data_IF_598770753818
#
_entry.id   IF_598770753818
#
_cell.length_a   1.000
_cell.length_b   1.000
_cell.length_c   1.000
_cell.angle_alpha   90.00
_cell.angle_beta   90.00
_cell.angle_gamma   90.00
#
_symmetry.space_group_name_H-M   'P 1'
#
loop_
_entity.id
_entity.type
_entity.pdbx_description
1 polymer ?
#
# COMPACT_ATOMS: atom_id res chain seq x y z
N UNK A 1 -6.24 -7.91 -21.86
CA UNK A 1 -4.66 -7.25 -21.44
C UNK A 1 -4.64 -6.03 -22.19
N UNK A 2 -4.81 -5.99 -23.85
CA UNK A 2 -4.06 -4.47 -24.32
C UNK A 2 -5.22 -3.25 -23.70
N UNK A 3 -6.55 -3.73 -23.74
CA UNK A 3 -7.14 -2.96 -23.19
C UNK A 3 -7.42 -2.69 -21.84
N UNK A 4 -7.52 -3.20 -21.17
CA UNK A 4 -7.28 -2.94 -19.46
C UNK A 4 -5.60 -2.13 -19.24
N UNK A 5 -4.49 -2.37 -20.05
CA UNK A 5 -3.12 -1.39 -20.00
C UNK A 5 -3.86 -0.01 -19.88
N UNK A 6 -4.60 0.27 -21.25
CA UNK A 6 -5.04 1.77 -21.65
C UNK A 6 -5.96 2.60 -20.92
N UNK A 7 -6.77 1.60 -20.25
CA UNK A 7 -7.62 1.84 -19.68
C UNK A 7 -7.42 2.40 -17.79
N UNK A 8 -6.25 1.18 -17.21
CA UNK A 8 -5.51 2.07 -16.40
C UNK A 8 -4.54 3.30 -16.46
N UNK A 9 -3.71 3.72 -18.06
CA UNK A 9 -3.26 4.67 -18.25
C UNK A 9 -4.29 5.74 -17.95
N UNK A 10 -5.42 5.90 -18.83
CA UNK A 10 -5.67 6.80 -18.78
C UNK A 10 -6.70 7.13 -17.53
N UNK A 11 -6.99 6.22 -16.36
CA UNK A 11 -7.81 6.86 -15.30
C UNK A 11 -6.27 7.50 -14.40
N UNK A 12 -5.23 6.93 -14.59
CA UNK A 12 -4.05 7.81 -14.10
C UNK A 12 -3.79 8.94 -14.15
N UNK A 13 -3.73 9.23 -16.08
CA UNK A 13 -3.70 10.92 -16.48
C UNK A 13 -4.72 11.31 -15.86
N UNK A 14 -5.70 10.97 -16.13
CA UNK A 14 -7.08 11.44 -15.40
C UNK A 14 -7.01 12.18 -14.16
N UNK A 15 -6.79 11.73 -13.46
CA UNK A 15 -5.76 11.97 -11.78
C UNK A 15 -4.82 13.08 -12.02
N UNK A 16 -3.41 12.60 -12.65
CA UNK A 16 -2.74 13.24 -12.63
C UNK A 16 -3.08 14.70 -13.66
N UNK A 17 -3.43 15.00 -14.23
CA UNK A 17 -4.44 16.27 -14.84
C UNK A 17 -4.78 17.19 -13.82
N UNK A 18 -5.21 16.68 -12.95
CA UNK A 18 -6.43 17.56 -11.42
C UNK A 18 -5.53 18.11 -10.70
N UNK A 19 -3.50 18.00 -10.83
CA UNK A 19 -2.24 18.32 -9.95
C UNK A 19 -2.51 19.82 -10.51
N UNK A 20 -2.50 20.79 -9.74
CA UNK A 20 -3.34 22.18 -9.93
C UNK A 20 -1.59 22.85 -9.98
N UNK A 21 -0.81 22.67 -10.88
CA UNK A 21 0.28 23.36 -10.79
C UNK A 21 1.31 22.96 -10.15
N UNK A 22 1.35 22.57 -9.02
CA UNK A 22 2.56 21.47 -7.99
C UNK A 22 3.25 20.31 -8.84
N UNK A 23 4.41 20.41 -8.54
CA UNK A 23 5.04 19.25 -8.71
C UNK A 23 4.74 17.83 -8.09
N UNK A 24 4.40 16.75 -9.52
CA UNK A 24 3.76 15.70 -9.23
C UNK A 24 4.47 14.55 -9.30
N UNK A 25 4.62 13.61 -8.31
CA UNK A 25 5.16 12.58 -8.09
C UNK A 25 4.20 11.33 -8.40
N UNK A 26 4.15 10.83 -8.89
CA UNK A 26 3.72 9.21 -9.18
C UNK A 26 4.04 8.17 -8.76
N UNK A 27 3.55 6.72 -7.65
CA UNK A 27 4.52 5.74 -7.12
C UNK A 27 3.32 5.17 -7.54
N UNK A 28 3.74 3.87 -8.39
CA UNK A 28 3.46 2.85 -9.61
C UNK A 28 3.99 2.02 -9.03
N UNK A 29 2.93 1.00 -7.92
CA UNK A 29 3.12 -0.58 -7.58
C UNK A 29 2.08 -1.70 -8.14
N UNK A 30 3.36 -2.91 -8.34
CA UNK A 30 3.37 -3.63 -8.97
C UNK A 30 4.64 -4.72 -8.79
N UNK A 31 3.67 -5.97 -8.79
CA UNK A 31 4.53 -7.50 -8.85
C UNK A 31 4.33 -7.55 -7.22
N UNK A 32 3.35 -7.42 -6.32
CA UNK A 32 3.02 -8.06 -5.29
C UNK A 32 3.05 -9.43 -5.19
N UNK A 33 4.21 -10.01 -4.17
CA UNK A 33 4.33 -11.39 -4.19
C UNK A 33 4.97 -12.36 -2.67
N UNK A 34 4.27 -12.92 -2.53
CA UNK A 34 4.75 -14.11 -1.57
C UNK A 34 6.03 -14.53 -1.40
N UNK A 35 7.47 -14.41 -0.69
CA UNK A 35 8.23 -14.75 -0.67
C UNK A 35 8.35 -16.77 -0.38
N UNK A 36 7.36 -17.73 -0.12
CA UNK A 36 7.53 -18.91 0.12
C UNK A 36 6.95 -19.33 -1.55
N UNK A 37 6.44 -18.59 -2.38
CA UNK A 37 6.06 -19.07 -3.33
C UNK A 37 6.95 -18.64 -4.68
N UNK A 38 7.54 -17.51 -4.56
CA UNK A 38 7.97 -16.13 -5.76
C UNK A 38 7.00 -15.80 -6.21
N UNK A 39 7.82 -14.75 -7.37
CA UNK A 39 6.43 -14.20 -7.96
C UNK A 39 6.03 -15.07 -8.97
N UNK A 40 4.05 -14.92 -8.91
CA UNK A 40 3.01 -15.74 -9.39
C UNK A 40 2.87 -14.53 -11.14
N UNK A 41 1.86 -15.18 -11.92
CA UNK A 41 1.48 -14.94 -12.82
C UNK A 41 1.18 -13.26 -12.44
N UNK A 42 0.38 -13.20 -11.47
CA UNK A 42 -0.40 -12.07 -11.37
C UNK A 42 0.89 -11.27 -10.88
N UNK A 43 1.87 -11.33 -9.98
CA UNK A 43 3.29 -10.47 -9.86
C UNK A 43 3.93 -10.22 -11.28
N UNK A 44 3.82 -10.83 -11.88
CA UNK A 44 4.86 -10.44 -13.01
C UNK A 44 3.67 -9.35 -14.13
N UNK A 45 2.81 -10.27 -14.17
CA UNK A 45 1.82 -9.05 -14.94
C UNK A 45 1.37 -7.76 -14.64
N UNK A 46 1.20 -7.24 -13.25
CA UNK A 46 0.98 -5.90 -12.53
C UNK A 46 2.47 -5.41 -12.67
N UNK A 47 3.82 -6.24 -12.33
CA UNK A 47 4.67 -5.24 -12.78
C UNK A 47 5.03 -4.88 -13.92
N UNK A 48 4.80 -5.64 -15.12
CA UNK A 48 5.15 -5.16 -16.56
C UNK A 48 3.69 -4.55 -16.69
N UNK A 49 2.76 -4.09 -16.29
CA UNK A 49 1.62 -2.72 -16.50
C UNK A 49 2.19 -1.82 -15.79
N UNK A 50 2.75 -2.05 -14.18
CA UNK A 50 3.39 -0.40 -13.96
C UNK A 50 4.50 -0.20 -14.30
N UNK A 51 5.45 -0.97 -15.25
CA UNK A 51 6.50 -0.25 -15.67
C UNK A 51 6.16 -0.02 -17.09
N UNK A 52 5.28 -0.30 -18.33
CA UNK A 52 4.39 0.31 -19.50
C UNK A 52 3.44 1.56 -18.88
N UNK A 53 2.85 0.99 -17.82
CA UNK A 53 2.32 3.21 -17.45
C UNK A 53 3.30 3.91 -17.21
N UNK A 54 4.18 3.31 -17.04
CA UNK A 54 5.47 4.83 -16.33
C UNK A 54 6.21 5.25 -17.25
N UNK A 55 6.31 4.22 -18.32
CA UNK A 55 7.34 4.40 -19.80
C UNK A 55 5.85 5.63 -20.48
N UNK A 56 4.98 5.00 -20.39
CA UNK A 56 3.79 5.99 -21.15
C UNK A 56 3.53 7.11 -20.54
N UNK A 57 3.74 7.34 -18.92
CA UNK A 57 3.67 8.56 -18.10
C UNK A 57 4.75 10.09 -18.90
N UNK A 58 6.08 9.06 -18.72
CA UNK A 58 7.01 9.67 -19.36
C UNK A 58 7.33 10.34 -20.24
N UNK A 59 6.89 9.58 -21.42
CA UNK A 59 6.91 10.06 -22.95
C UNK A 59 6.13 11.03 -22.92
N UNK A 60 4.85 11.29 -22.13
CA UNK A 60 3.64 12.08 -23.04
C UNK A 60 4.14 13.69 -22.01
N UNK A 61 5.07 13.13 -21.19
CA UNK A 61 5.69 14.62 -20.81
C UNK A 61 4.79 15.48 -19.89
N UNK A 62 3.93 14.72 -19.23
CA UNK A 62 3.02 15.79 -18.21
C UNK A 62 3.85 16.79 -17.11
N UNK A 63 2.74 16.94 -16.20
CA UNK A 63 3.21 17.61 -15.51
C UNK A 63 3.93 17.47 -14.46
N UNK A 64 4.35 15.87 -14.48
CA UNK A 64 4.80 14.84 -13.58
C UNK A 64 6.19 15.16 -13.57
N UNK A 65 6.75 15.56 -11.82
CA UNK A 65 7.71 15.62 -12.04
C UNK A 65 9.05 14.55 -12.03
N UNK A 66 7.72 13.06 -11.29
CA UNK A 66 8.99 12.24 -11.18
C UNK A 66 7.37 10.83 -11.66
N UNK A 67 8.22 9.96 -12.26
CA UNK A 67 7.53 8.37 -11.47
C UNK A 67 8.80 7.02 -10.90
N UNK A 68 7.91 6.57 -9.81
CA UNK A 68 8.46 5.95 -9.14
C UNK A 68 7.96 4.76 -9.29
N UNK A 69 8.62 3.09 -8.89
CA UNK A 69 8.10 1.94 -9.25
C UNK A 69 8.22 1.75 -8.21
N UNK A 70 7.41 0.77 -7.60
CA UNK A 70 7.52 -0.23 -6.13
C UNK A 70 7.09 -1.82 -6.10
N UNK A 71 7.94 -2.29 -5.58
CA UNK A 71 7.35 -4.02 -5.13
C UNK A 71 6.89 -4.00 -3.69
N UNK A 72 5.71 -4.76 -3.12
CA UNK A 72 5.42 -5.05 -1.85
C UNK A 72 5.32 -6.58 -1.95
N UNK A 73 6.49 -6.85 -0.78
CA UNK A 73 6.30 -8.28 -0.41
C UNK A 73 5.90 -8.70 0.45
N UNK A 74 5.36 -10.13 0.58
CA UNK A 74 4.47 -10.63 1.76
C UNK A 74 6.08 -11.46 1.77
N UNK A 75 6.44 -11.07 3.16
CA UNK A 75 7.61 -11.76 4.14
C UNK A 75 6.62 -12.03 5.64
N UNK A 76 5.71 -12.20 5.75
CA UNK A 76 5.28 -12.49 6.96
C UNK A 76 4.40 -13.83 7.18
N UNK A 77 4.52 -14.56 5.77
CA UNK A 77 3.98 -16.18 5.97
C UNK A 77 2.53 -16.21 6.49
N UNK A 78 1.98 -15.44 5.84
CA UNK A 78 0.38 -14.77 7.19
C UNK A 78 -0.34 -15.09 5.35
N UNK A 79 -1.46 -16.30 5.42
CA UNK A 79 -2.43 -16.07 4.56
C UNK A 79 -3.72 -15.92 5.14
N UNK A 80 -4.01 -14.53 4.97
CA UNK A 80 -5.06 -13.55 5.74
C UNK A 80 -6.45 -14.12 4.78
N UNK A 81 -7.76 -14.97 5.40
CA UNK A 81 -8.40 -15.41 5.21
C UNK A 81 -9.36 -13.89 5.62
N UNK A 82 -10.81 -14.21 5.35
CA UNK A 82 -11.86 -13.29 6.00
C UNK A 82 -11.47 -12.99 7.26
N UNK A 83 -12.16 -14.23 7.87
CA UNK A 83 -12.16 -14.31 9.56
C UNK A 83 -10.61 -14.61 10.33
N UNK A 84 -9.61 -15.02 9.93
CA UNK A 84 -8.31 -15.03 10.43
C UNK A 84 -7.10 -14.65 9.71
N UNK A 85 -6.30 -14.43 10.17
CA UNK A 85 -4.94 -14.53 9.69
C UNK A 85 -3.92 -15.45 10.38
N UNK A 86 -4.02 -17.05 9.63
CA UNK A 86 -3.60 -17.93 9.80
C UNK A 86 -2.30 -18.22 9.50
N UNK A 87 -1.22 -18.78 10.29
CA UNK A 87 -0.10 -18.93 10.33
C UNK A 87 0.17 -20.44 9.85
N UNK A 88 0.28 -21.10 8.35
CA UNK A 88 0.71 -22.06 8.34
C UNK A 88 1.44 -22.81 9.06
N UNK A 89 1.31 -23.90 9.24
CA UNK A 89 2.48 -24.99 10.35
C UNK A 89 3.57 -25.52 8.87
N UNK A 90 4.45 -24.06 8.05
CA UNK A 90 5.78 -24.97 7.56
C UNK A 90 6.93 -23.93 8.29
N UNK A 91 7.30 -24.54 8.94
CA UNK A 91 8.92 -24.56 9.83
C UNK A 91 9.52 -24.79 8.95
N UNK A 92 9.70 -23.77 7.68
CA UNK A 92 10.48 -23.88 6.75
C UNK A 92 11.51 -22.94 7.53
N UNK A 93 12.73 -22.81 7.61
CA UNK A 93 13.85 -21.99 7.97
C UNK A 93 13.81 -20.74 7.00
N UNK A 94 13.04 -19.95 7.62
CA UNK A 94 13.16 -17.98 7.15
C UNK A 94 14.28 -18.01 8.01
N UNK A 95 15.69 -18.17 7.76
CA UNK A 95 16.65 -17.27 8.40
C UNK A 95 16.64 -16.01 8.45
N UNK A 96 16.36 -15.78 9.60
CA UNK A 96 15.63 -14.23 10.25
C UNK A 96 16.81 -12.89 9.85
N UNK A 97 17.60 -13.12 9.56
CA UNK A 97 18.63 -11.72 8.82
C UNK A 97 18.78 -11.72 7.41
N UNK A 98 18.09 -13.02 6.28
CA UNK A 98 18.74 -12.76 4.98
C UNK A 98 18.42 -11.32 4.28
N UNK A 99 19.37 -10.54 3.72
CA UNK A 99 18.68 -9.81 2.85
C UNK A 99 18.05 -10.19 2.29
N UNK A 100 16.72 -8.78 1.65
CA UNK A 100 15.49 -9.36 0.66
C UNK A 100 16.41 -9.55 -0.14
N UNK A 101 16.47 -10.95 -0.82
CA UNK A 101 16.41 -11.25 -2.23
C UNK A 101 15.62 -10.98 -3.10
N UNK A 102 15.66 -10.30 -4.35
CA UNK A 102 14.71 -9.44 -5.24
C UNK A 102 14.92 -11.10 -6.12
N UNK A 103 13.85 -11.70 -6.46
CA UNK A 103 14.17 -12.77 -7.88
C UNK A 103 14.49 -12.26 -8.93
N UNK A 104 15.32 -12.90 -9.75
CA UNK A 104 16.12 -12.64 -10.95
C UNK A 104 14.94 -11.75 -12.21
N UNK A 105 13.98 -12.74 -12.14
CA UNK A 105 12.39 -12.62 -13.13
C UNK A 105 12.46 -11.05 -12.57
N UNK A 106 11.92 -10.56 -11.63
CA UNK A 106 11.77 -8.60 -11.56
C UNK A 106 12.87 -8.09 -11.40
N UNK A 107 13.94 -8.83 -11.08
CA UNK A 107 15.01 -7.89 -11.57
C UNK A 107 15.60 -7.41 -12.71
N UNK A 108 15.32 -8.35 -14.05
CA UNK A 108 15.13 -8.48 -15.43
C UNK A 108 14.53 -7.57 -16.24
N UNK A 109 13.08 -7.42 -15.59
CA UNK A 109 11.96 -6.52 -15.47
C UNK A 109 12.01 -5.65 -15.24
N UNK A 110 12.94 -5.29 -14.36
CA UNK A 110 13.30 -3.78 -13.68
C UNK A 110 14.18 -3.62 -14.76
N UNK A 111 15.40 -4.07 -15.19
CA UNK A 111 16.83 -3.48 -15.40
C UNK A 111 16.59 -3.03 -16.90
N UNK A 112 15.48 -3.56 -17.34
CA UNK A 112 15.08 -3.39 -19.05
C UNK A 112 14.66 -2.13 -19.44
N UNK A 113 13.89 -1.56 -17.95
CA UNK A 113 13.05 -0.59 -17.99
C UNK A 113 13.81 0.55 -18.00
N UNK A 114 13.18 2.37 -18.92
CA UNK A 114 13.93 3.13 -18.82
C UNK A 114 14.26 3.36 -17.46
N UNK A 115 12.85 3.87 -16.71
CA UNK A 115 12.25 4.75 -15.52
C UNK A 115 13.30 4.35 -14.28
N UNK A 116 13.64 3.22 -14.18
CA UNK A 116 14.68 2.70 -13.22
C UNK A 116 16.17 3.13 -13.01
N UNK A 117 16.41 3.45 -14.42
CA UNK A 117 17.87 4.46 -14.80
C UNK A 117 18.38 4.97 -13.67
N UNK A 118 17.38 6.48 -13.24
CA UNK A 118 17.35 7.30 -12.60
C UNK A 118 17.08 7.42 -11.23
N UNK A 119 15.78 6.47 -10.74
CA UNK A 119 15.22 5.99 -9.35
C UNK A 119 15.55 4.84 -9.47
N UNK A 120 15.90 4.55 -7.65
CA UNK A 120 15.52 2.66 -7.60
C UNK A 120 14.17 2.49 -7.28
N UNK A 121 14.04 0.87 -7.38
CA UNK A 121 12.64 0.61 -6.78
C UNK A 121 12.43 0.78 -5.67
N UNK A 122 11.44 1.37 -5.42
CA UNK A 122 10.98 0.64 -3.51
C UNK A 122 10.47 -0.56 -3.37
N UNK A 123 11.27 -1.28 -2.30
CA UNK A 123 10.68 -2.55 -2.30
C UNK A 123 10.58 -2.72 -0.62
N UNK A 124 9.27 -2.88 -0.63
CA UNK A 124 8.54 -3.04 0.99
C UNK A 124 8.35 -4.22 1.42
N UNK A 125 8.79 -4.57 2.82
CA UNK A 125 8.36 -5.70 3.77
C UNK A 125 6.94 -5.41 4.42
N UNK A 126 6.22 -6.56 3.81
CA UNK A 126 5.00 -6.46 5.36
C UNK A 126 5.64 -7.06 6.18
N UNK A 127 6.41 -7.81 6.41
CA UNK A 127 6.72 -7.52 8.28
C UNK A 127 7.03 -6.88 8.63
N UNK A 128 7.48 -5.60 8.20
CA UNK A 128 8.30 -4.09 8.62
C UNK A 128 6.76 -3.52 8.71
N UNK A 129 5.89 -3.26 7.73
CA UNK A 129 5.03 -2.52 7.53
C UNK A 129 4.06 -2.98 8.82
N UNK A 130 3.67 -4.32 9.35
CA UNK A 130 3.10 -4.70 10.42
C UNK A 130 3.59 -4.79 11.71
N UNK A 131 4.93 -4.76 11.65
CA UNK A 131 5.82 -4.49 13.13
C UNK A 131 5.46 -2.86 13.77
N UNK A 132 5.59 -2.35 12.25
CA UNK A 132 5.82 -0.87 12.95
C UNK A 132 4.60 -0.44 12.70
N UNK A 133 2.98 -0.47 12.25
CA UNK A 133 1.39 -0.46 12.32
C UNK A 133 1.35 -0.53 13.82
N UNK A 134 1.60 -2.09 14.33
CA UNK A 134 1.67 -2.77 15.64
C UNK A 134 1.79 -1.58 17.00
N UNK A 135 3.17 -0.80 16.60
CA UNK A 135 3.54 -0.16 17.38
C UNK A 135 2.61 1.21 17.97
N UNK A 136 2.69 1.58 16.41
CA UNK A 136 1.74 2.98 16.31
C UNK A 136 0.08 2.51 16.87
N UNK A 137 -0.86 1.54 16.67
CA UNK A 137 -1.81 1.75 16.96
C UNK A 137 -1.68 1.21 18.36
N UNK A 138 -1.01 0.61 19.01
CA UNK A 138 -0.30 0.63 20.56
C UNK A 138 -0.69 2.17 21.28
N UNK A 139 0.01 2.95 21.10
CA UNK A 139 0.49 4.65 21.20
C UNK A 139 -0.88 4.98 20.99
N UNK A 140 -1.71 5.01 19.80
CA UNK A 140 -3.07 5.58 19.63
C UNK A 140 -4.13 4.79 20.10
N UNK A 141 -3.82 3.64 20.55
CA UNK A 141 -5.24 3.11 21.65
C UNK A 141 -5.04 3.72 22.88
N UNK A 142 -4.17 4.42 23.33
CA UNK A 142 -3.58 5.00 24.49
C UNK A 142 -4.66 7.09 24.62
N UNK A 143 -4.24 7.31 22.62
CA UNK A 143 -5.25 8.21 22.75
C UNK A 143 -6.95 7.81 22.08
N UNK A 144 -6.89 7.16 21.95
CA UNK A 144 -8.14 6.29 21.80
C UNK A 144 -9.35 7.52 21.21
N UNK A 145 -9.57 8.56 22.41
CA UNK A 145 -10.46 9.93 22.31
C UNK A 145 -10.10 10.82 21.05
N UNK A 146 -9.14 10.74 20.65
CA UNK A 146 -8.30 11.34 19.89
C UNK A 146 -8.25 11.18 17.97
N UNK A 147 -8.71 9.64 17.57
CA UNK A 147 -8.77 8.87 16.77
C UNK A 147 -9.85 7.86 16.36
N UNK A 148 -10.67 7.84 17.38
CA UNK A 148 -12.34 7.65 17.11
C UNK A 148 -11.89 5.83 17.25
N UNK A 149 -10.82 5.55 17.85
CA UNK A 149 -11.04 4.16 18.44
C UNK A 149 -12.00 3.56 19.17
N UNK A 150 -12.56 2.46 18.52
CA UNK A 150 -13.36 1.11 19.41
C UNK A 150 -12.72 0.17 19.83
N UNK A 151 -13.21 -0.01 21.12
CA UNK A 151 -12.94 -2.01 21.30
C UNK A 151 -13.76 -2.76 21.72
N UNK A 152 -14.35 -4.15 20.84
CA UNK A 152 -14.90 -4.61 20.83
C UNK A 152 -14.65 -5.94 20.74
N UNK A 153 -15.33 -6.87 21.78
CA UNK A 153 -15.12 -8.39 22.04
C UNK A 153 -15.28 -9.01 20.93
N UNK A 154 -14.80 -9.88 19.76
CA UNK A 154 -15.04 -10.38 19.03
C UNK A 154 -15.97 -11.97 19.23
N UNK A 155 -16.24 -12.70 18.46
CA UNK A 155 -17.02 -13.90 18.80
C UNK A 155 -15.97 -15.02 19.63
N UNK A 156 -15.11 -14.80 19.39
CA UNK A 156 -13.79 -15.70 20.73
C UNK A 156 -13.53 -14.93 21.78
N UNK A 157 -13.65 -14.00 22.24
CA UNK A 157 -13.57 -13.26 23.61
C UNK A 157 -12.19 -12.66 23.30
N UNK A 158 -11.66 -11.95 22.07
CA UNK A 158 -10.42 -11.60 22.04
C UNK A 158 -10.61 -9.98 21.65
N UNK A 159 -10.36 -9.35 21.92
CA UNK A 159 -10.42 -7.58 21.65
C UNK A 159 -10.04 -7.55 20.26
N UNK A 160 -11.02 -6.73 19.58
CA UNK A 160 -11.01 -5.94 18.40
C UNK A 160 -10.57 -5.04 18.47
N UNK A 161 -9.73 -4.54 18.09
CA UNK A 161 -9.75 -3.05 17.81
C UNK A 161 -9.85 -2.38 16.34
N UNK A 162 -10.74 -1.54 16.03
CA UNK A 162 -11.20 -0.97 15.36
C UNK A 162 -10.93 0.81 15.17
N UNK A 163 -11.03 1.27 13.82
CA UNK A 163 -11.09 2.50 13.75
C UNK A 163 -11.70 3.01 13.10
N UNK A 164 -13.20 4.06 13.71
CA UNK A 164 -14.09 4.52 13.06
C UNK A 164 -13.14 5.88 12.10
N UNK A 165 -13.59 5.47 10.57
CA UNK A 165 -13.55 6.74 9.85
C UNK A 165 -14.38 6.72 8.60
N UNK A 166 -15.10 7.97 8.92
CA UNK A 166 -16.79 8.21 7.85
C UNK A 166 -17.50 7.51 8.62
N UNK A 167 -18.20 6.75 7.74
CA UNK A 167 -19.33 5.72 8.08
C UNK A 167 -18.81 4.29 8.02
N UNK A 168 -17.62 4.04 7.86
CA UNK A 168 -16.72 2.67 8.10
C UNK A 168 -15.97 2.32 9.55
N UNK A 169 -16.22 1.62 10.05
CA UNK A 169 -15.76 0.36 11.43
C UNK A 169 -14.76 -0.70 10.53
N UNK A 170 -13.70 0.09 10.80
CA UNK A 170 -12.01 -0.88 10.11
C UNK A 170 -11.45 -1.24 10.81
N UNK A 171 -11.13 -2.70 11.11
CA UNK A 171 -10.40 -3.27 12.33
C UNK A 171 -8.65 -3.51 12.05
N UNK A 172 -8.55 -2.92 12.96
CA UNK A 172 -6.75 -2.53 12.75
C UNK A 172 -6.13 -3.50 13.64
N UNK A 173 -6.55 -4.21 14.93
CA UNK A 173 -6.15 -4.93 15.45
C UNK A 173 -6.66 -5.98 16.14
N UNK A 174 -6.24 -7.18 16.40
CA UNK A 174 -6.71 -8.42 17.38
C UNK A 174 -5.84 -8.88 18.62
N UNK A 175 -6.46 -8.46 20.14
CA UNK A 175 -5.55 -8.28 21.57
C UNK A 175 -6.18 -9.68 22.31
N UNK A 176 -5.23 -10.74 21.94
CA UNK A 176 -5.56 -11.97 22.68
C UNK A 176 -5.02 -11.93 24.22
N UNK A 177 -5.09 -11.70 25.13
CA UNK A 177 -4.26 -11.43 26.14
C UNK A 177 -3.18 -10.27 26.15
N UNK A 178 -1.92 -10.72 26.18
CA UNK A 178 -1.41 -9.52 25.71
C UNK A 178 -0.37 -9.63 24.34
N UNK A 179 -0.65 -10.52 23.78
CA UNK A 179 -0.67 -10.31 22.00
C UNK A 179 -1.52 -9.98 21.75
N UNK A 180 -0.80 -8.90 20.36
CA UNK A 180 -1.43 -8.39 19.55
C UNK A 180 -1.10 -8.59 18.18
N UNK A 181 -2.40 -8.94 16.92
CA UNK A 181 -1.96 -9.69 15.75
C UNK A 181 -2.72 -8.14 14.93
N UNK A 182 -2.14 -8.15 13.84
CA UNK A 182 -2.10 -6.80 12.91
C UNK A 182 -3.17 -7.62 12.46
N UNK A 183 -4.14 -6.62 11.60
CA UNK A 183 -4.95 -7.32 10.49
C UNK A 183 -4.76 -6.11 9.10
N UNK A 184 -5.13 -7.27 8.15
CA UNK A 184 -3.93 -6.36 7.04
C UNK A 184 -4.60 -4.93 6.45
N UNK A 185 -5.21 -4.22 6.89
CA UNK A 185 -5.69 -2.49 6.55
C UNK A 185 -4.99 -1.98 7.07
N UNK A 186 -4.36 -2.45 8.33
CA UNK A 186 -3.33 -1.76 9.66
C UNK A 186 -1.98 -1.59 8.39
N UNK A 187 -1.31 -3.26 7.82
CA UNK A 187 -0.31 -3.41 7.18
C UNK A 187 -0.60 -2.07 5.59
N UNK A 188 -1.44 -2.48 5.41
CA UNK A 188 -1.73 -1.56 3.84
C UNK A 188 -1.77 0.09 4.30
N UNK A 189 -2.09 0.30 5.17
CA UNK A 189 -2.23 2.13 6.26
C UNK A 189 -0.92 2.33 6.23
N UNK A 190 -0.17 1.26 7.06
CA UNK A 190 1.44 1.85 7.20
C UNK A 190 2.59 1.74 5.69
N UNK A 191 2.00 0.87 4.95
CA UNK A 191 2.43 1.33 3.43
C UNK A 191 2.69 2.47 3.32
N UNK A 192 1.10 3.06 2.65
CA UNK A 192 0.86 4.11 2.14
C UNK A 192 1.56 5.42 2.55
N UNK A 193 1.74 5.54 4.22
CA UNK A 193 1.98 6.21 5.26
C UNK A 193 3.45 6.50 5.08
N UNK A 194 4.26 5.30 5.04
CA UNK A 194 5.41 5.13 5.36
C UNK A 194 6.31 5.49 3.61
N UNK A 195 5.33 5.50 2.64
CA UNK A 195 5.68 5.68 1.28
C UNK A 195 5.95 7.22 1.76
N UNK A 196 4.87 8.12 1.74
CA UNK A 196 4.45 8.93 1.70
C UNK A 196 5.76 9.91 2.28
N UNK A 197 5.82 9.64 3.86
CA UNK A 197 6.97 10.27 4.04
C UNK A 197 8.51 9.95 3.46
N UNK A 198 8.70 8.36 2.94
CA UNK A 198 9.72 8.60 2.41
C UNK A 198 10.20 8.98 1.70
N UNK A 199 8.76 9.39 0.06
CA UNK A 199 8.98 10.13 -1.04
C UNK A 199 8.83 11.84 -0.73
N UNK A 200 8.11 12.38 0.47
CA UNK A 200 8.10 13.75 0.80
C UNK A 200 9.26 14.22 1.66
N UNK A 201 10.13 13.22 2.44
CA UNK A 201 11.57 13.42 2.80
C UNK A 201 12.68 13.74 1.86
N UNK A 202 12.44 13.01 0.32
CA UNK A 202 13.42 13.00 -0.56
C UNK A 202 13.18 13.44 -1.57
N UNK A 203 11.91 14.33 -1.75
CA UNK A 203 11.65 15.15 -2.84
C UNK A 203 11.29 16.62 -2.12
N UNK A 204 10.89 16.91 -0.96
CA UNK A 204 10.12 18.13 -0.01
C UNK A 204 8.78 17.60 0.11
N UNK A 205 8.03 18.56 1.23
CA UNK A 205 6.92 18.59 1.39
C UNK A 205 5.83 18.90 0.63
N UNK A 206 6.14 19.95 -0.22
CA UNK A 206 5.08 20.52 -1.36
C UNK A 206 4.92 19.49 -2.67
N UNK A 207 4.82 18.44 -2.26
CA UNK A 207 4.85 17.46 -3.52
C UNK A 207 2.83 17.17 -3.39
N UNK A 208 3.11 16.86 -4.68
CA UNK A 208 1.52 16.24 -4.93
C UNK A 208 1.54 14.97 -5.20
N UNK A 209 1.22 13.98 -4.44
CA UNK A 209 1.98 12.16 -4.26
C UNK A 209 1.20 11.93 -5.00
N UNK A 210 0.73 10.85 -6.36
CA UNK A 210 -0.25 9.93 -5.92
C UNK A 210 0.31 8.57 -6.05
N UNK A 211 -0.08 7.55 -5.02
CA UNK A 211 0.37 6.34 -5.13
C UNK A 211 -0.71 5.35 -5.88
N UNK A 212 -0.34 4.78 -7.12
CA UNK A 212 -1.19 3.59 -7.18
C UNK A 212 -0.91 2.44 -6.80
N UNK A 213 -1.63 1.64 -6.41
CA UNK A 213 -1.28 -0.02 -5.82
C UNK A 213 -2.52 -0.55 -6.86
N UNK A 214 -1.91 -1.96 -6.97
CA UNK A 214 -2.36 -3.24 -8.19
C UNK A 214 -2.66 -4.40 -7.52
N UNK A 215 -4.11 -4.79 -7.30
CA UNK A 215 -4.15 -5.95 -6.09
C UNK A 215 -4.88 -6.95 -6.80
N UNK A 216 -4.90 -8.20 -6.64
CA UNK A 216 -6.18 -8.77 -6.68
C UNK A 216 -7.38 -8.46 -6.33
N UNK A 217 -8.50 -8.94 -7.11
CA UNK A 217 -10.06 -8.93 -6.14
C UNK A 217 -10.33 -8.86 -4.59
N UNK A 218 -9.11 -9.93 -4.31
CA UNK A 218 -9.56 -10.42 -2.96
C UNK A 218 -8.79 -9.24 -1.81
N UNK A 219 -8.03 -8.22 -2.69
CA UNK A 219 -7.10 -7.43 -1.97
C UNK A 219 -8.28 -6.23 -1.43
N UNK A 220 -9.13 -6.47 -2.70
CA UNK A 220 -9.69 -4.96 -3.11
C UNK A 220 -9.59 -4.23 -1.24
N UNK A 221 -10.53 -5.12 -0.37
CA UNK A 221 -10.94 -4.36 0.99
C UNK A 221 -9.93 -3.80 1.57
N UNK A 222 -8.96 -4.60 1.48
CA UNK A 222 -7.73 -4.41 2.81
C UNK A 222 -7.05 -3.15 1.84
N UNK A 223 -6.71 -3.26 0.58
CA UNK A 223 -6.01 -2.37 0.12
C UNK A 223 -7.36 -0.65 0.44
N UNK A 224 -8.12 -0.39 -0.01
CA UNK A 224 -9.59 0.37 0.46
C UNK A 224 -9.16 0.73 1.48
N UNK A 225 -9.56 0.11 3.04
CA UNK A 225 -9.48 -0.20 4.22
C UNK A 225 -8.18 0.62 4.24
N UNK A 226 -6.74 -0.02 3.80
CA UNK A 226 -5.64 0.66 4.25
C UNK A 226 -5.28 2.13 3.90
N UNK A 227 -6.31 2.88 2.49
CA UNK A 227 -5.87 3.81 2.02
C UNK A 227 -6.68 5.29 2.82
N UNK A 228 -7.79 4.72 3.21
CA UNK A 228 -8.05 5.08 4.98
C UNK A 228 -7.56 5.33 6.12
N UNK A 229 -7.33 4.34 6.84
CA UNK A 229 -6.22 3.61 7.53
C UNK A 229 -5.31 5.07 7.53
N UNK A 230 -4.71 5.00 6.17
CA UNK A 230 -3.19 5.83 6.46
C UNK A 230 -3.26 7.16 6.42
N UNK A 231 -4.33 7.81 6.61
CA UNK A 231 -4.86 9.17 6.95
C UNK A 231 -4.61 9.19 8.63
N UNK A 232 -5.22 8.28 9.09
CA UNK A 232 -5.19 8.28 10.78
C UNK A 232 -3.66 7.96 11.00
N UNK A 233 -2.79 6.90 10.40
CA UNK A 233 -1.35 7.37 10.73
C UNK A 233 -0.27 8.10 10.32
N UNK A 234 -0.78 8.91 9.45
CA UNK A 234 -0.05 10.07 8.94
C UNK A 234 -0.16 11.20 10.44
N UNK A 235 -1.69 11.38 10.43
CA UNK A 235 -1.73 12.26 11.29
C UNK A 235 -1.33 12.26 13.02
N UNK A 236 -1.09 10.73 13.42
CA UNK A 236 -0.30 10.65 14.46
C UNK A 236 1.48 10.51 13.87
N UNK A 237 1.59 10.23 12.53
CA UNK A 237 3.08 10.88 12.54
C UNK A 237 3.73 12.44 12.06
N UNK A 238 2.85 12.81 11.87
CA UNK A 238 3.68 14.13 10.88
C UNK A 238 2.53 14.89 11.40
N UNK A 239 1.22 15.00 12.05
CA UNK A 239 0.29 15.79 12.33
C UNK A 239 -0.40 16.29 11.06
N UNK A 240 -1.44 17.58 10.79
CA UNK A 240 -2.74 17.87 10.15
C UNK A 240 -2.17 18.21 8.70
N UNK A 241 -0.48 18.38 8.48
CA UNK A 241 -0.01 19.34 7.26
C UNK A 241 0.31 17.57 6.36
N UNK A 242 -0.28 16.82 6.33
CA UNK A 242 0.11 15.87 5.49
C UNK A 242 -0.45 16.32 3.79
N UNK A 243 1.05 17.03 3.05
CA UNK A 243 0.30 17.66 1.89
C UNK A 243 -0.10 16.97 0.63
N UNK A 244 -0.67 17.15 -0.26
CA UNK A 244 -2.05 16.22 -1.41
C UNK A 244 -1.25 15.07 -1.64
N UNK A 245 -2.06 14.23 -0.74
CA UNK A 245 -1.41 12.55 -1.21
C UNK A 245 -3.38 12.24 -1.49
N UNK A 246 -3.18 11.13 -2.84
CA UNK A 246 -3.96 10.79 -3.15
C UNK A 246 -3.63 8.74 -3.66
N UNK A 247 -4.24 8.55 -3.31
CA UNK A 247 -4.18 6.91 -3.35
C UNK A 247 -5.16 6.41 -4.06
N UNK A 248 -4.72 5.89 -5.04
CA UNK A 248 -5.50 4.93 -5.80
C UNK A 248 -5.31 3.46 -6.05
N UNK A 249 -6.64 2.65 -5.92
CA UNK A 249 -6.42 1.25 -5.68
C UNK A 249 -6.93 0.65 -7.33
N UNK A 250 -6.13 -0.23 -7.50
CA UNK A 250 -7.10 -1.09 -8.88
C UNK A 250 -6.91 -2.45 -8.02
N UNK A 251 -8.04 -3.33 -8.50
CA UNK A 251 -8.56 -4.69 -8.30
C UNK A 251 -8.64 -5.08 -9.62
N UNK A 252 -8.10 -6.37 -10.17
CA UNK A 252 -7.79 -7.14 -11.09
C UNK A 252 -9.12 -8.11 -11.09
N UNK A 253 -10.47 -8.19 -11.76
CA UNK A 253 -11.43 -9.20 -12.12
C UNK A 253 -11.55 -9.69 -12.92
N UNK A 254 -11.31 -11.12 -13.22
CA UNK A 254 -11.34 -11.49 -14.44
C UNK A 254 -10.87 -10.76 -16.31
N UNK A 255 -11.87 -9.88 -16.35
CA UNK A 255 -11.65 -8.67 -17.59
C UNK A 255 -12.01 -7.38 -17.40
N UNK A 256 -12.28 -7.28 -15.87
CA UNK A 256 -12.57 -5.81 -15.35
C UNK A 256 -11.66 -5.31 -14.29
N UNK A 257 -11.74 -3.60 -15.11
CA UNK A 257 -10.69 -3.10 -14.05
C UNK A 257 -11.75 -2.25 -12.95
N UNK A 258 -11.79 -2.71 -11.43
CA UNK A 258 -12.53 -1.77 -10.16
C UNK A 258 -11.12 -1.39 -9.67
N UNK A 259 -11.57 0.28 -10.10
CA UNK A 259 -10.54 1.04 -9.40
C UNK A 259 -11.01 2.18 -8.02
N UNK A 260 -10.43 2.26 -7.19
CA UNK A 260 -10.67 3.37 -5.97
C UNK A 260 -9.86 3.98 -5.69
N UNK A 261 -11.01 5.47 -5.61
CA UNK A 261 -9.69 6.68 -5.23
C UNK A 261 -10.19 7.22 -3.48
N UNK A 262 -8.86 7.53 -3.16
CA UNK A 262 -9.08 7.72 -1.87
C UNK A 262 -7.93 9.15 -1.40
N UNK A 263 -8.64 10.55 -1.34
CA UNK A 263 -7.72 11.85 -1.35
C UNK A 263 -7.87 12.00 0.46
N UNK A 264 -6.42 11.69 1.08
CA UNK A 264 -5.89 12.17 2.33
C UNK A 264 -6.04 13.36 2.51
N UNK A 265 -6.20 14.35 1.98
CA UNK A 265 -5.82 15.83 2.29
C UNK A 265 -6.91 16.55 2.26
N UNK A 266 -8.80 16.07 2.28
CA UNK A 266 -9.60 16.96 2.43
C UNK A 266 -10.37 16.36 3.76
N UNK A 267 -9.42 15.56 4.30
CA UNK A 267 -10.23 14.56 5.81
C UNK A 267 -9.63 14.85 6.84
N UNK A 268 -10.84 15.42 8.07
CA UNK A 268 -10.84 15.96 9.12
C UNK A 268 -11.24 14.10 10.21
N UNK A 269 -10.46 14.14 11.15
CA UNK A 269 -10.72 13.36 12.08
C UNK A 269 -11.50 13.59 13.02
#
# INVERSE_FOLDING_TARGET
MKDLKQTLLDLILESVSQANGKRQIVYLEGGYYDTRFGPQDFSINTLSMAIHVAEEIVKRKYKVTRVLLGVLVNNIGIVCGEDACVIPNKESDFNNNEALVVPHILTDMLNKSKVTKNDPVIFTNERTLRNRGLRLVKEIVDESKKYSIVMDKNKEGADLCSVLIEEDKIPLTIKKGKTWAARCPLIMGQHYADLYIKISKKYGENINLLIVDMGETYDRHKMNNGAKVAFMLLHKMYGFDTGNLKICNFSFQDDELVHFEYDVTEKKI
#
